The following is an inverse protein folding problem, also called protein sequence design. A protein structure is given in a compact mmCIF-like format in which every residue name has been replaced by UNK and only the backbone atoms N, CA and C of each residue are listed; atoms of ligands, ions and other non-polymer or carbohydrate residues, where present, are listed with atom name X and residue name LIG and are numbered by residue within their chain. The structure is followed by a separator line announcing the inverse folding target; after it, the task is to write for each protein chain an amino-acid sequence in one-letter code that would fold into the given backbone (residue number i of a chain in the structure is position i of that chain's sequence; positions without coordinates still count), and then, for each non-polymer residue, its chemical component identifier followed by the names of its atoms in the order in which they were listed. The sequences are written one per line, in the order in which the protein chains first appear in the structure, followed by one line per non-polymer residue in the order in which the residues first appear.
data_IF_317859878518
#
_entry.id   IF_317859878518
#
_cell.length_a   1.000
_cell.length_b   1.000
_cell.length_c   1.000
_cell.angle_alpha   90.00
_cell.angle_beta   90.00
_cell.angle_gamma   90.00
#
_symmetry.space_group_name_H-M   'P 1'
#
loop_
_entity.id
_entity.type
_entity.pdbx_description
1 polymer ?
#
# COMPACT_ATOMS: atom_id res chain seq x y z
N UNK A 1 -8.51 72.96 42.34
CA UNK A 1 -9.66 71.60 41.06
C UNK A 1 -8.54 70.79 40.40
N UNK A 2 -8.71 69.73 40.48
CA UNK A 2 -8.25 68.36 40.04
C UNK A 2 -8.71 67.83 39.06
N UNK A 3 -7.56 67.84 37.42
CA UNK A 3 -8.78 67.93 36.45
C UNK A 3 -7.86 66.11 35.87
N UNK A 4 -9.03 65.35 35.94
CA UNK A 4 -9.03 63.73 35.59
C UNK A 4 -7.64 63.20 34.80
N UNK A 5 -7.05 61.87 35.53
CA UNK A 5 -6.16 61.12 35.00
C UNK A 5 -6.23 60.27 33.67
N UNK A 6 -5.88 60.69 32.88
CA UNK A 6 -5.94 59.34 31.83
C UNK A 6 -5.61 58.53 31.63
N UNK A 7 -6.89 57.54 31.63
CA UNK A 7 -6.75 56.43 31.57
C UNK A 7 -6.12 55.88 30.43
N UNK A 8 -4.88 55.31 30.65
CA UNK A 8 -4.06 54.54 28.96
C UNK A 8 -4.89 52.98 28.92
N UNK A 9 -6.29 53.25 28.03
CA UNK A 9 -6.49 52.17 27.34
C UNK A 9 -5.34 51.79 25.93
N UNK A 10 -4.60 50.71 26.57
CA UNK A 10 -3.93 50.25 25.31
C UNK A 10 -4.64 49.30 24.54
N UNK A 11 -5.24 49.53 23.15
CA UNK A 11 -5.45 48.64 22.78
C UNK A 11 -4.94 47.17 22.54
N UNK A 12 -6.14 46.36 22.51
CA UNK A 12 -5.98 44.86 22.47
C UNK A 12 -5.20 44.23 20.94
N UNK A 13 -3.53 44.34 21.19
CA UNK A 13 -3.24 44.22 19.86
C UNK A 13 -2.48 42.93 20.04
N UNK A 14 -1.83 42.47 20.86
CA UNK A 14 -1.74 41.48 21.46
C UNK A 14 -2.91 40.22 21.58
N UNK A 15 -4.05 40.02 21.66
CA UNK A 15 -5.56 39.00 21.63
C UNK A 15 -5.24 39.20 19.95
N UNK A 16 -5.39 40.00 18.84
CA UNK A 16 -5.24 39.88 17.93
C UNK A 16 -4.57 38.55 16.52
N UNK A 17 -3.13 39.31 17.03
CA UNK A 17 -1.75 38.70 16.27
C UNK A 17 -1.73 37.10 17.29
N UNK A 18 -2.11 37.05 18.12
CA UNK A 18 -1.52 35.40 19.36
C UNK A 18 -3.05 34.51 18.28
N UNK A 19 -4.59 35.33 18.06
CA UNK A 19 -5.60 34.48 17.21
C UNK A 19 -4.96 33.93 15.72
N UNK A 20 -4.27 35.03 15.36
CA UNK A 20 -4.05 34.60 13.86
C UNK A 20 -2.63 33.68 13.39
N UNK A 21 -2.03 33.81 14.66
CA UNK A 21 -0.92 32.55 14.29
C UNK A 21 -1.54 30.95 15.12
N UNK A 22 -2.10 31.23 15.73
CA UNK A 22 -3.46 29.65 16.34
C UNK A 22 -4.13 29.38 14.80
N UNK A 23 -4.46 30.30 14.11
CA UNK A 23 -5.45 29.91 13.11
C UNK A 23 -4.62 29.18 12.31
N UNK A 24 -3.57 30.10 11.39
CA UNK A 24 -2.38 29.55 10.43
C UNK A 24 -1.86 28.44 10.88
N UNK A 25 -1.56 28.36 11.62
CA UNK A 25 -0.74 27.16 12.54
C UNK A 25 -1.42 25.75 12.19
N UNK A 26 -2.89 25.84 12.67
CA UNK A 26 -4.12 25.14 12.59
C UNK A 26 -4.69 24.52 11.41
N UNK A 27 -4.40 25.72 10.11
CA UNK A 27 -5.05 25.56 9.17
C UNK A 27 -3.76 24.69 8.32
N UNK A 28 -2.54 25.43 8.57
CA UNK A 28 -1.27 24.29 8.01
C UNK A 28 -1.20 23.51 8.21
N UNK A 29 -1.33 22.93 9.88
CA UNK A 29 -1.72 21.55 10.29
C UNK A 29 -2.96 20.81 9.45
N UNK A 30 -3.93 20.80 9.61
CA UNK A 30 -5.03 20.69 8.90
C UNK A 30 -4.67 19.77 7.03
N UNK A 31 -4.52 21.34 6.77
CA UNK A 31 -3.45 21.12 5.18
C UNK A 31 -2.78 19.71 5.14
N UNK A 32 -1.69 19.75 5.67
CA UNK A 32 -0.39 19.01 6.19
C UNK A 32 -1.16 17.49 6.39
N UNK A 33 -2.30 17.35 7.37
CA UNK A 33 -2.90 15.94 7.29
C UNK A 33 -3.54 15.27 6.49
N UNK A 34 -4.06 15.98 5.25
CA UNK A 34 -5.07 16.34 4.48
C UNK A 34 -4.23 15.45 3.07
N UNK A 35 -3.44 16.03 2.61
CA UNK A 35 -2.54 16.00 2.09
C UNK A 35 -0.99 14.88 2.34
N UNK A 36 -0.97 14.11 3.49
CA UNK A 36 -0.41 13.11 3.55
C UNK A 36 -1.28 11.74 3.10
N UNK A 37 -0.19 11.60 2.29
CA UNK A 37 -0.83 9.90 1.24
C UNK A 37 -0.50 8.70 2.02
N UNK A 38 -1.91 7.96 2.22
CA UNK A 38 -1.36 6.71 3.31
C UNK A 38 -0.63 5.69 2.02
N UNK A 39 -0.36 4.93 1.99
CA UNK A 39 0.22 3.63 1.21
C UNK A 39 -0.81 2.80 0.79
N UNK A 40 -0.81 2.12 -0.43
CA UNK A 40 -2.16 1.36 -1.12
C UNK A 40 -1.83 0.10 0.08
N UNK A 41 -3.08 -0.58 0.21
CA UNK A 41 -2.80 -1.59 0.90
C UNK A 41 -2.62 -3.29 0.14
N UNK A 42 -2.25 -4.03 -0.01
CA UNK A 42 -2.54 -5.16 -0.69
C UNK A 42 -2.69 -6.79 -0.27
N UNK A 43 -3.28 -7.30 -0.41
CA UNK A 43 -4.05 -8.62 -0.12
C UNK A 43 -3.55 -9.81 -1.04
N UNK A 44 -3.51 -10.81 -0.92
CA UNK A 44 -4.14 -11.90 -1.78
C UNK A 44 -5.22 -12.75 -0.78
N UNK A 45 -6.54 -12.12 -1.92
CA UNK A 45 -7.58 -12.86 -1.61
C UNK A 45 -7.77 -14.31 -1.50
N UNK A 46 -7.47 -14.79 -3.01
CA UNK A 46 -7.65 -15.91 -2.75
C UNK A 46 -6.10 -16.75 -3.37
N UNK A 47 -5.71 -18.03 -2.88
CA UNK A 47 -4.91 -18.23 -3.53
C UNK A 47 -5.02 -19.70 -3.84
N UNK A 48 -4.99 -20.53 -4.75
CA UNK A 48 -5.31 -21.69 -5.28
C UNK A 48 -4.53 -22.64 -6.40
N UNK A 49 -3.73 -24.16 -5.86
CA UNK A 49 -2.94 -24.82 -6.44
C UNK A 49 -3.38 -25.93 -7.23
N UNK A 50 -3.85 -26.14 -7.92
CA UNK A 50 -5.01 -27.31 -8.27
C UNK A 50 -4.18 -29.01 -7.49
N UNK A 51 -2.60 -28.97 -8.62
CA UNK A 51 -1.80 -30.27 -8.26
C UNK A 51 -1.71 -30.59 -6.64
N UNK A 52 -2.08 -29.72 -5.73
CA UNK A 52 -2.20 -30.31 -4.00
C UNK A 52 -3.81 -30.79 -3.59
N UNK A 53 -4.61 -30.14 -4.29
CA UNK A 53 -5.93 -30.86 -4.47
C UNK A 53 -5.85 -32.23 -4.42
N UNK A 54 -6.18 -32.97 -3.17
CA UNK A 54 -6.89 -34.56 -3.25
C UNK A 54 -7.66 -34.96 -3.76
N UNK A 55 -8.51 -33.94 -4.05
CA UNK A 55 -9.99 -34.56 -4.67
C UNK A 55 -9.91 -34.12 -6.09
N UNK A 56 -9.24 -33.21 -6.52
CA UNK A 56 -9.29 -32.82 -8.14
C UNK A 56 -8.84 -34.52 -8.57
N UNK A 57 -9.26 -34.13 -10.19
CA UNK A 57 -9.27 -34.83 -11.60
C UNK A 57 -8.36 -34.37 -12.71
N UNK A 58 -7.68 -33.10 -11.62
CA UNK A 58 -6.93 -32.52 -12.62
C UNK A 58 -5.70 -32.81 -12.44
N UNK A 59 -5.36 -33.98 -13.38
CA UNK A 59 -3.86 -34.75 -13.00
C UNK A 59 -2.81 -34.04 -13.56
N UNK A 60 -2.84 -32.97 -14.03
CA UNK A 60 -1.33 -32.25 -14.76
C UNK A 60 -1.20 -30.73 -14.62
N UNK A 61 -2.09 -30.31 -13.76
CA UNK A 61 -1.70 -28.39 -14.37
C UNK A 61 -0.81 -27.75 -12.97
N UNK A 62 0.03 -27.39 -13.54
CA UNK A 62 1.17 -26.46 -12.91
C UNK A 62 0.74 -25.47 -12.52
N UNK A 63 -0.39 -25.29 -12.55
CA UNK A 63 -0.88 -23.63 -12.62
C UNK A 63 -1.33 -23.19 -10.90
N UNK A 64 -1.01 -22.26 -10.41
CA UNK A 64 -1.31 -21.33 -9.53
C UNK A 64 -1.91 -20.33 -9.65
N UNK A 65 -3.65 -20.12 -9.05
CA UNK A 65 -4.18 -18.86 -9.62
C UNK A 65 -4.40 -18.42 -7.98
N UNK A 66 -4.29 -17.02 -8.61
CA UNK A 66 -4.94 -15.67 -7.55
C UNK A 66 -5.65 -14.84 -7.36
N UNK A 67 -6.11 -14.44 -6.47
CA UNK A 67 -6.72 -12.92 -6.72
C UNK A 67 -5.72 -11.94 -5.89
N UNK A 68 -4.96 -10.88 -6.30
CA UNK A 68 -4.69 -9.83 -5.69
C UNK A 68 -5.33 -8.71 -5.54
N UNK A 69 -5.77 -8.14 -4.23
CA UNK A 69 -6.67 -7.17 -4.22
C UNK A 69 -5.98 -5.71 -3.64
N UNK A 70 -5.72 -4.67 -4.27
CA UNK A 70 -5.15 -4.03 -4.04
C UNK A 70 -6.53 -2.88 -3.49
N UNK A 71 -6.12 -2.08 -2.30
CA UNK A 71 -7.19 -1.14 -1.88
C UNK A 71 -6.37 0.18 -1.37
N UNK A 72 -7.17 1.07 -2.40
CA UNK A 72 -7.12 3.01 -1.91
C UNK A 72 -7.67 3.23 -0.91
N UNK A 73 -7.11 4.03 0.28
CA UNK A 73 -7.49 4.00 1.55
C UNK A 73 -7.79 5.65 1.84
N UNK A 74 -6.96 6.19 0.46
CA UNK A 74 -7.06 8.26 0.76
C UNK A 74 -7.90 8.49 0.07
N UNK A 75 -8.67 9.41 0.53
CA UNK A 75 -10.07 10.32 0.35
C UNK A 75 -10.02 10.87 -1.06
N UNK A 76 -9.11 11.15 -1.09
CA UNK A 76 -9.02 12.35 -2.39
C UNK A 76 -7.95 12.02 -3.28
N UNK A 77 -6.78 11.07 -3.10
CA UNK A 77 -5.99 10.67 -4.14
C UNK A 77 -6.29 9.31 -5.20
N UNK A 78 -6.01 9.33 -6.20
CA UNK A 78 -5.80 8.05 -6.61
C UNK A 78 -4.44 7.86 -6.83
N UNK A 79 -4.43 6.70 -7.10
CA UNK A 79 -2.99 6.00 -7.39
C UNK A 79 -2.63 5.42 -9.09
N UNK A 80 -1.66 5.59 -9.42
CA UNK A 80 -1.05 5.33 -10.64
C UNK A 80 -0.42 4.04 -10.44
N UNK A 81 -0.17 3.07 -10.39
CA UNK A 81 0.18 1.24 -10.18
C UNK A 81 1.16 1.36 -11.69
N UNK A 82 2.33 1.40 -11.82
CA UNK A 82 3.44 0.80 -12.32
C UNK A 82 3.20 -0.55 -12.62
N UNK A 83 3.76 -1.21 -13.51
CA UNK A 83 3.50 -2.63 -13.54
C UNK A 83 3.93 -3.49 -12.14
N UNK A 84 2.75 -4.28 -11.94
CA UNK A 84 3.13 -5.31 -10.49
C UNK A 84 3.78 -6.94 -10.99
N UNK A 85 4.91 -5.96 -10.28
CA UNK A 85 5.85 -7.67 -10.87
C UNK A 85 6.10 -8.55 -9.52
N UNK A 86 5.26 -9.81 -9.63
CA UNK A 86 4.71 -11.08 -8.46
C UNK A 86 5.88 -12.20 -9.05
N UNK A 87 6.65 -11.70 -7.82
CA UNK A 87 7.66 -13.38 -7.76
C UNK A 87 6.93 -14.36 -6.90
N UNK A 88 6.75 -15.43 -7.18
CA UNK A 88 5.97 -16.80 -6.28
C UNK A 88 7.30 -17.52 -6.23
N UNK A 89 7.31 -18.22 -5.00
CA UNK A 89 8.39 -18.84 -4.15
C UNK A 89 8.06 -20.03 -3.10
N UNK A 90 8.32 -21.42 -3.45
CA UNK A 90 7.52 -22.08 -2.49
C UNK A 90 8.98 -22.31 -1.62
N UNK A 91 8.35 -22.78 0.00
CA UNK A 91 9.56 -23.15 0.99
C UNK A 91 9.55 -24.52 0.92
N UNK A 92 11.41 -24.72 0.92
CA UNK A 92 11.79 -26.01 1.10
C UNK A 92 11.87 -26.15 2.76
N UNK A 93 11.07 -27.45 3.71
CA UNK A 93 11.21 -27.05 5.06
C UNK A 93 13.04 -27.87 5.03
N UNK A 94 13.28 -28.58 4.39
CA UNK A 94 14.27 -29.91 3.97
C UNK A 94 15.59 -28.59 4.71
N UNK A 95 15.65 -27.77 4.00
CA UNK A 95 17.05 -27.02 3.50
C UNK A 95 16.48 -25.62 4.64
N UNK A 96 15.55 -25.48 4.82
CA UNK A 96 14.79 -24.04 5.45
C UNK A 96 14.55 -22.72 4.16
N UNK A 97 14.77 -22.84 3.00
CA UNK A 97 15.35 -22.06 1.60
C UNK A 97 13.87 -22.10 1.01
N UNK A 98 14.18 -20.84 -0.19
CA UNK A 98 12.81 -20.72 -0.49
C UNK A 98 13.12 -21.01 -2.05
N UNK A 99 12.96 -21.30 -3.13
CA UNK A 99 13.12 -21.56 -4.61
C UNK A 99 11.97 -20.67 -5.59
N UNK A 100 12.35 -20.39 -6.45
CA UNK A 100 11.67 -19.44 -7.50
C UNK A 100 11.04 -20.11 -8.17
N UNK A 101 9.21 -20.36 -8.58
CA UNK A 101 8.51 -20.92 -8.69
C UNK A 101 8.24 -20.86 -10.24
N UNK A 102 7.71 -19.44 -9.99
CA UNK A 102 7.31 -18.29 -11.16
C UNK A 102 6.67 -17.25 -11.08
N UNK A 103 6.83 -16.61 -12.21
CA UNK A 103 6.83 -15.32 -11.93
C UNK A 103 5.31 -14.04 -12.94
N UNK A 104 5.17 -13.36 -12.77
CA UNK A 104 4.05 -12.74 -13.67
C UNK A 104 3.97 -11.02 -13.76
N UNK A 105 3.75 -10.05 -14.78
CA UNK A 105 3.79 -8.71 -14.31
C UNK A 105 2.27 -8.44 -15.13
N UNK A 106 1.79 -7.73 -13.78
CA UNK A 106 0.59 -7.26 -13.83
C UNK A 106 0.84 -5.99 -14.70
N UNK A 107 -0.06 -5.71 -16.23
CA UNK A 107 -0.02 -4.27 -16.57
C UNK A 107 -0.52 -3.08 -15.61
N UNK A 108 0.39 -2.20 -15.68
CA UNK A 108 -0.13 -0.87 -15.33
C UNK A 108 -1.33 -0.08 -15.45
N UNK A 109 -1.82 0.39 -14.18
CA UNK A 109 -2.92 1.11 -14.49
C UNK A 109 -3.42 1.86 -13.16
N UNK A 110 -4.68 2.69 -13.36
CA UNK A 110 -5.17 3.45 -12.34
C UNK A 110 -6.20 3.06 -11.59
N UNK A 111 -6.10 3.78 -10.42
CA UNK A 111 -6.93 3.42 -8.95
C UNK A 111 -7.60 4.95 -8.55
N UNK A 112 -8.98 5.02 -8.49
CA UNK A 112 -9.23 6.28 -8.05
C UNK A 112 -9.16 6.00 -6.64
N UNK A 113 -9.77 7.22 -6.06
CA UNK A 113 -9.38 7.43 -4.42
C UNK A 113 -10.67 6.48 -3.78
N UNK A 114 -10.45 5.66 -2.59
CA UNK A 114 -11.15 5.20 -1.88
C UNK A 114 -12.14 3.77 -2.64
N UNK A 115 -11.03 3.42 -3.91
CA UNK A 115 -11.59 2.75 -4.60
C UNK A 115 -10.89 1.01 -4.09
N UNK A 116 -11.08 0.15 -4.80
CA UNK A 116 -10.64 -1.36 -4.55
C UNK A 116 -10.74 -2.25 -5.87
N UNK A 117 -9.11 -2.75 -6.03
CA UNK A 117 -9.10 -3.68 -7.60
C UNK A 117 -9.35 -4.57 -7.38
N UNK A 118 -9.34 -5.72 -7.68
CA UNK A 118 -9.29 -7.36 -7.96
C UNK A 118 -8.02 -7.66 -9.07
N UNK A 119 -7.25 -8.61 -9.04
CA UNK A 119 -6.48 -8.85 -10.04
C UNK A 119 -6.62 -10.52 -10.10
N UNK A 120 -7.26 -11.13 -10.48
CA UNK A 120 -7.44 -12.15 -10.96
C UNK A 120 -6.50 -13.17 -12.01
N UNK A 121 -5.54 -13.80 -11.59
CA UNK A 121 -4.58 -14.48 -12.67
C UNK A 121 -4.33 -15.44 -12.88
N UNK A 122 -3.48 -16.14 -13.23
CA UNK A 122 -3.37 -17.28 -13.09
C UNK A 122 -1.50 -17.66 -14.04
N UNK A 123 -0.92 -18.21 -13.11
CA UNK A 123 0.79 -18.69 -13.72
C UNK A 123 0.66 -20.03 -13.73
N UNK A 124 1.79 -20.07 -14.60
CA UNK A 124 2.42 -21.46 -15.02
C UNK A 124 4.01 -21.64 -13.87
N UNK A 125 3.75 -22.68 -13.13
CA UNK A 125 4.85 -23.40 -12.46
C UNK A 125 6.07 -23.74 -13.23
N UNK A 126 6.95 -23.01 -13.09
CA UNK A 126 8.70 -23.76 -13.27
C UNK A 126 9.57 -24.17 -11.91
N UNK A 127 11.04 -24.49 -12.51
CA UNK A 127 11.76 -25.04 -11.70
C UNK A 127 11.44 -26.10 -10.74
N UNK A 128 10.26 -25.65 -10.09
CA UNK A 128 9.80 -26.68 -8.61
C UNK A 128 8.94 -27.68 -9.27
N UNK A 129 9.13 -29.27 -9.40
CA UNK A 129 7.75 -30.06 -9.79
C UNK A 129 7.01 -30.11 -8.55
N UNK A 130 5.76 -29.12 -8.96
CA UNK A 130 4.77 -29.07 -7.72
C UNK A 130 4.00 -30.56 -7.22
N UNK A 131 4.31 -31.73 -8.18
CA UNK A 131 3.96 -32.88 -8.61
C UNK A 131 4.78 -33.82 -7.23
N UNK A 132 6.24 -33.15 -7.51
CA UNK A 132 7.18 -33.53 -6.49
C UNK A 132 6.99 -33.00 -4.71
N UNK A 133 6.29 -31.86 -4.24
CA UNK A 133 5.75 -31.24 -3.54
C UNK A 133 4.42 -32.03 -2.97
N UNK A 134 3.81 -32.56 -3.97
CA UNK A 134 2.44 -33.45 -3.50
C UNK A 134 3.10 -34.78 -2.67
N UNK A 135 4.07 -35.64 -3.60
CA UNK A 135 4.83 -36.85 -3.28
C UNK A 135 5.22 -36.41 -1.83
N UNK A 136 6.37 -35.35 -1.31
CA UNK A 136 6.97 -35.15 -0.31
C UNK A 136 6.26 -34.67 0.79
N UNK A 137 4.96 -34.67 0.88
CA UNK A 137 3.99 -34.57 1.69
C UNK A 137 3.50 -35.49 2.95
N UNK A 138 4.05 -36.00 3.21
CA UNK A 138 4.02 -37.84 3.63
C UNK A 138 2.76 -37.90 4.65
N UNK A 139 1.51 -38.26 4.29
CA UNK A 139 0.74 -38.66 5.47
C UNK A 139 -0.29 -37.11 6.28
N UNK A 140 -0.92 -36.20 5.50
CA UNK A 140 -2.39 -35.48 5.61
C UNK A 140 -2.05 -34.86 6.55
N UNK A 141 -1.18 -34.25 7.02
CA UNK A 141 -1.33 -33.20 7.62
C UNK A 141 -0.03 -31.94 7.79
N UNK A 142 0.67 -32.12 6.11
CA UNK A 142 1.31 -30.64 5.80
C UNK A 142 1.39 -29.45 5.13
N UNK A 143 0.57 -28.93 5.92
CA UNK A 143 0.42 -27.33 5.43
C UNK A 143 1.20 -26.56 4.70
N UNK A 144 1.15 -26.82 3.24
CA UNK A 144 2.31 -26.24 2.25
C UNK A 144 2.89 -24.75 2.18
N UNK A 145 3.86 -24.07 2.37
CA UNK A 145 4.06 -22.98 2.80
C UNK A 145 4.36 -22.40 1.25
N UNK A 146 4.00 -21.06 0.75
CA UNK A 146 4.28 -20.47 -0.04
C UNK A 146 4.68 -18.78 -0.01
N UNK A 147 5.51 -18.14 -0.67
CA UNK A 147 5.97 -16.78 -0.64
C UNK A 147 5.61 -16.44 -1.78
N UNK A 148 5.02 -14.88 -1.74
CA UNK A 148 4.43 -13.97 -2.90
C UNK A 148 5.11 -12.64 -2.36
N UNK A 149 6.48 -12.71 -3.29
CA UNK A 149 7.08 -11.12 -3.28
C UNK A 149 6.17 -10.17 -4.51
N UNK A 150 6.25 -8.75 -4.04
CA UNK A 150 5.37 -7.63 -4.51
C UNK A 150 6.54 -6.63 -5.35
N UNK A 151 7.15 -6.22 -6.41
CA UNK A 151 8.04 -5.44 -6.46
C UNK A 151 7.02 -4.18 -7.34
N UNK A 152 6.49 -3.25 -7.11
CA UNK A 152 6.17 -1.87 -7.69
C UNK A 152 6.23 -0.48 -7.27
N UNK A 153 6.49 0.18 -8.27
CA UNK A 153 6.28 1.63 -8.03
C UNK A 153 4.98 2.27 -8.38
N UNK A 154 4.67 3.46 -7.41
CA UNK A 154 3.17 4.14 -7.11
C UNK A 154 3.34 5.49 -7.43
N UNK A 155 2.35 6.22 -8.25
CA UNK A 155 2.74 7.47 -8.15
C UNK A 155 0.80 8.05 -7.67
N UNK A 156 1.14 9.00 -6.84
CA UNK A 156 -0.19 9.43 -6.42
C UNK A 156 -0.94 10.63 -7.30
N UNK A 157 -1.73 10.68 -7.69
CA UNK A 157 -2.22 11.92 -8.14
C UNK A 157 -3.44 12.72 -7.12
N UNK A 158 -2.42 13.68 -6.98
CA UNK A 158 -3.28 15.06 -6.09
C UNK A 158 -3.84 16.04 -7.26
N UNK A 159 -5.06 16.37 -7.17
CA UNK A 159 -5.44 17.42 -7.66
C UNK A 159 -4.99 17.29 -9.21
N UNK A 160 -4.42 18.18 -9.52
CA UNK A 160 -3.52 17.98 -11.37
C UNK A 160 -2.39 17.78 -11.11
N UNK A 161 -2.14 17.35 -10.65
CA UNK A 161 -0.46 17.16 -10.18
C UNK A 161 -0.15 15.71 -9.78
N UNK A 162 0.85 14.80 -10.60
CA UNK A 162 1.36 13.60 -9.86
C UNK A 162 2.94 13.40 -9.08
N UNK A 163 2.88 12.62 -8.21
CA UNK A 163 3.48 13.01 -7.60
C UNK A 163 4.94 12.27 -7.71
N UNK A 164 6.30 11.96 -7.64
CA UNK A 164 7.13 11.14 -8.20
C UNK A 164 6.85 9.48 -7.56
N UNK A 165 7.60 8.68 -8.06
CA UNK A 165 7.27 7.65 -8.37
C UNK A 165 7.57 6.85 -6.86
N UNK A 166 6.85 5.94 -5.99
CA UNK A 166 7.91 5.62 -5.04
C UNK A 166 7.40 3.81 -5.25
N UNK A 167 8.66 3.50 -4.78
CA UNK A 167 8.71 1.95 -4.94
C UNK A 167 8.55 1.27 -3.52
N UNK A 168 7.88 0.22 -3.57
CA UNK A 168 6.80 -0.66 -2.87
C UNK A 168 7.70 -2.26 -3.35
N UNK A 169 8.40 -2.72 -2.18
CA UNK A 169 8.96 -3.98 -2.01
C UNK A 169 7.84 -4.37 -0.81
N UNK A 170 7.39 -5.55 -1.20
CA UNK A 170 5.97 -6.43 -0.23
C UNK A 170 6.12 -7.61 -0.19
N UNK A 171 6.27 -8.65 1.09
CA UNK A 171 6.11 -9.92 1.10
C UNK A 171 5.03 -10.41 1.28
N UNK A 172 4.47 -11.86 1.18
CA UNK A 172 3.23 -12.30 2.01
C UNK A 172 3.68 -13.88 2.08
N UNK A 173 3.21 -14.34 2.89
CA UNK A 173 3.32 -16.09 3.24
C UNK A 173 2.12 -16.38 3.14
N UNK A 174 2.21 -17.27 2.26
CA UNK A 174 0.68 -17.85 2.03
C UNK A 174 0.56 -19.36 2.28
N UNK A 175 0.43 -19.88 3.20
CA UNK A 175 0.15 -21.67 3.59
C UNK A 175 -0.72 -22.08 3.11
N UNK A 176 -0.95 -23.06 2.53
CA UNK A 176 -2.01 -23.92 1.54
C UNK A 176 -2.36 -25.25 2.24
N UNK A 177 -3.96 -25.55 1.84
CA UNK A 177 -4.24 -27.11 2.50
C UNK A 177 -3.85 -28.06 2.08
N UNK A 178 -4.56 -29.15 2.37
CA UNK A 178 -4.44 -30.30 1.03
C UNK A 178 -5.52 -30.29 0.20
N UNK A 179 -6.73 -29.17 0.46
CA UNK A 179 -7.60 -28.98 -1.23
C UNK A 179 -6.69 -28.11 -1.68
N UNK A 180 -5.76 -27.72 -1.58
CA UNK A 180 -4.58 -26.72 -2.71
C UNK A 180 -5.40 -25.11 -2.53
N UNK A 181 -5.97 -24.98 -0.93
CA UNK A 181 -6.49 -23.92 -1.32
C UNK A 181 -6.06 -23.09 -0.25
N UNK A 182 -5.80 -21.73 0.07
CA UNK A 182 -5.51 -21.01 1.05
C UNK A 182 -5.99 -21.53 2.49
N UNK A 183 -5.21 -21.96 3.56
CA UNK A 183 -5.65 -22.51 4.27
C UNK A 183 -6.73 -21.24 5.43
N UNK A 184 -6.68 -19.90 5.56
CA UNK A 184 -6.99 -18.74 6.23
C UNK A 184 -7.85 -18.14 5.31
N UNK A 185 -9.27 -17.92 6.00
CA UNK A 185 -10.59 -17.45 5.04
C UNK A 185 -10.72 -15.64 4.52
N UNK A 186 -9.83 -15.32 5.64
CA UNK A 186 -9.32 -13.76 5.34
C UNK A 186 -8.06 -13.64 4.17
N UNK A 187 -8.16 -12.80 3.77
CA UNK A 187 -7.29 -12.21 2.96
C UNK A 187 -5.63 -11.97 3.78
N UNK A 188 -4.83 -12.29 3.13
CA UNK A 188 -3.47 -12.30 3.64
C UNK A 188 -3.04 -10.76 3.26
N UNK A 189 -2.53 -10.19 4.23
CA UNK A 189 -1.89 -8.66 3.90
C UNK A 189 -0.49 -8.86 3.86
N UNK A 190 -0.18 -8.03 2.29
CA UNK A 190 1.51 -7.84 2.37
C UNK A 190 2.28 -6.79 3.33
N UNK A 191 3.36 -7.28 3.73
CA UNK A 191 3.86 -6.46 4.90
C UNK A 191 4.93 -6.31 4.21
N UNK A 192 5.73 -4.64 4.39
CA UNK A 192 7.08 -4.43 3.82
C UNK A 192 8.26 -5.50 4.23
N UNK A 193 8.89 -5.20 3.73
CA UNK A 193 10.34 -5.69 3.66
C UNK A 193 10.91 -4.27 4.02
N UNK A 194 10.58 -3.60 5.34
CA UNK A 194 10.96 -2.78 5.83
C UNK A 194 11.50 -1.65 4.48
N UNK A 195 10.51 -0.42 4.44
CA UNK A 195 11.26 0.39 3.25
C UNK A 195 10.42 1.85 4.01
N UNK A 196 10.93 2.42 4.43
CA UNK A 196 10.71 3.70 5.48
C UNK A 196 10.49 5.11 4.05
N UNK A 197 9.61 5.48 4.55
CA UNK A 197 8.74 6.32 3.53
C UNK A 197 9.19 8.06 3.73
N UNK A 198 9.94 8.68 3.21
CA UNK A 198 10.31 10.33 2.98
C UNK A 198 9.59 10.86 2.05
N UNK A 199 8.23 11.12 1.85
CA UNK A 199 7.36 11.51 0.69
C UNK A 199 7.17 13.28 1.18
N UNK A 200 7.89 13.62 2.48
CA UNK A 200 8.04 14.61 3.31
C UNK A 200 8.38 16.33 2.55
N UNK A 201 9.27 16.14 1.72
CA UNK A 201 10.17 17.47 1.33
C UNK A 201 9.50 18.46 0.49
N UNK A 202 8.84 17.81 -0.66
CA UNK A 202 8.42 18.34 -1.90
C UNK A 202 7.16 19.48 -1.41
N UNK A 203 6.51 18.90 -1.06
CA UNK A 203 5.01 19.07 -1.03
C UNK A 203 4.68 20.53 -0.06
N UNK A 204 5.64 20.38 1.43
CA UNK A 204 5.48 21.39 1.58
C UNK A 204 6.16 22.92 0.77
N UNK A 205 7.15 23.16 0.53
CA UNK A 205 7.79 23.37 -1.06
C UNK A 205 7.00 24.63 -1.42
N UNK A 206 5.64 23.64 -2.44
CA UNK A 206 4.52 24.19 -2.75
C UNK A 206 3.71 24.66 -2.47
N UNK A 207 3.31 24.32 -1.26
CA UNK A 207 2.42 24.39 0.08
C UNK A 207 2.75 26.03 0.64
N UNK A 208 3.89 26.35 1.08
CA UNK A 208 4.70 27.40 2.00
C UNK A 208 4.66 28.47 0.62
N UNK A 209 4.67 28.54 -0.98
CA UNK A 209 4.24 29.06 -1.96
C UNK A 209 3.20 29.52 -1.49
N UNK A 210 1.87 28.84 -1.81
CA UNK A 210 0.55 28.80 -1.72
C UNK A 210 -0.02 29.90 -0.40
N UNK A 211 0.63 29.60 0.77
CA UNK A 211 0.23 30.07 1.88
C UNK A 211 0.44 31.58 1.96
N UNK A 212 2.02 32.13 1.00
CA UNK A 212 2.58 33.31 1.14
C UNK A 212 2.08 33.82 0.32
N UNK A 213 1.17 33.24 -1.00
CA UNK A 213 0.26 33.70 -2.15
C UNK A 213 -1.19 34.04 -1.21
N UNK A 214 -1.36 33.43 -0.77
CA UNK A 214 -3.06 33.59 0.17
C UNK A 214 -2.95 34.77 1.03
N UNK A 215 -1.84 34.68 2.32
CA UNK A 215 -1.35 35.52 2.81
C UNK A 215 -1.33 37.16 2.25
N UNK A 216 0.15 36.71 1.30
CA UNK A 216 -0.18 38.51 0.21
C UNK A 216 -0.54 38.91 -0.52
N UNK A 217 -2.06 38.56 -0.22
CA UNK A 217 -3.40 38.58 -0.70
C UNK A 217 -4.36 39.80 0.01
N UNK A 218 -4.49 39.21 1.49
CA UNK A 218 -5.04 39.50 2.67
C UNK A 218 -3.98 40.70 3.07
N UNK A 219 -3.17 41.25 2.86
CA UNK A 219 -2.05 42.40 3.13
C UNK A 219 -2.11 43.26 2.28
N UNK A 220 -2.92 43.78 1.12
CA UNK A 220 -2.96 44.83 0.52
C UNK A 220 -4.48 45.35 0.65
#
# INVERSE_FOLDING_TARGET
MPRRNNENEQPNCCRCCTGFLFSSGLTALLLWLTLKSSSPKYSIESFYVPVLNKNSTSVNSTTISFDLRLKNENRNKGIYYDALDLTFFYYFPENSSFSEIGNITIPEFYQGHLKTAHRVESIRSYGVSLKDVKMKAPNGSSTTMFRVDLDTEVRYKIMLSRTKRHRMRLGVNVTVNDEGAKSVDRGLRFSSAASHFNGLTTLVRNFLALLILYFGIISV
#
